data_IF_392161097847
#
_entry.id   IF_392161097847
#
_cell.length_a   1.000
_cell.length_b   1.000
_cell.length_c   1.000
_cell.angle_alpha   90.00
_cell.angle_beta   90.00
_cell.angle_gamma   90.00
#
_symmetry.space_group_name_H-M   'P 1'
#
loop_
_entity.id
_entity.type
_entity.pdbx_description
1 polymer ?
#
# COMPACT_ATOMS: atom_id res chain seq x y z
N UNK A 1 12.37 1.18 11.08
CA UNK A 1 13.02 1.10 8.99
C UNK A 1 13.94 -0.55 8.95
N UNK A 2 14.67 -0.84 10.01
CA UNK A 2 15.75 -2.21 9.71
C UNK A 2 15.22 -3.21 9.39
N UNK A 3 13.20 -3.38 9.92
CA UNK A 3 12.91 -4.23 9.90
C UNK A 3 12.08 -4.43 8.67
N UNK A 4 11.70 -3.62 8.16
CA UNK A 4 11.05 -3.66 6.87
C UNK A 4 12.04 -3.87 5.90
N UNK A 5 13.30 -3.33 5.74
CA UNK A 5 14.04 -3.76 4.73
C UNK A 5 14.41 -5.49 4.63
N UNK A 6 14.63 -6.23 5.92
CA UNK A 6 14.76 -7.12 6.01
C UNK A 6 13.57 -7.87 5.32
N UNK A 7 12.40 -7.84 5.94
CA UNK A 7 11.00 -8.40 4.92
C UNK A 7 11.34 -8.29 3.69
N UNK A 8 11.61 -7.39 3.03
CA UNK A 8 11.46 -7.07 1.89
C UNK A 8 12.91 -7.20 1.00
N UNK A 9 14.07 -7.18 1.34
CA UNK A 9 15.25 -8.03 0.68
C UNK A 9 15.18 -9.34 0.40
N UNK A 10 15.25 -9.45 -0.60
CA UNK A 10 15.58 -10.25 -1.52
C UNK A 10 13.92 -11.15 -1.48
N UNK A 11 13.26 -10.72 -1.37
CA UNK A 11 11.85 -11.08 -1.90
C UNK A 11 10.76 -10.45 -2.78
N UNK A 12 10.05 -11.06 -3.03
CA UNK A 12 8.96 -10.33 -4.51
C UNK A 12 7.70 -9.73 -3.79
N UNK A 13 7.00 -8.89 -4.13
CA UNK A 13 5.60 -9.00 -4.30
C UNK A 13 4.92 -10.28 -4.71
N UNK A 14 4.38 -10.96 -3.79
CA UNK A 14 3.22 -11.88 -4.12
C UNK A 14 2.18 -11.20 -4.27
N UNK A 15 1.89 -10.82 -3.02
CA UNK A 15 0.37 -10.22 -4.12
C UNK A 15 0.16 -8.64 -3.27
N UNK A 16 -1.21 -8.49 -3.92
CA UNK A 16 -1.81 -6.84 -3.13
C UNK A 16 -3.09 -7.10 -2.73
N UNK A 17 -3.48 -7.10 -1.94
CA UNK A 17 -4.35 -6.83 -1.42
C UNK A 17 -5.37 -5.63 -1.17
N UNK A 18 -7.08 -5.61 -1.40
CA UNK A 18 -7.61 -4.83 -1.03
C UNK A 18 -8.48 -5.33 0.29
N UNK A 19 -8.73 -5.08 1.76
CA UNK A 19 -10.14 -5.41 2.50
C UNK A 19 -11.25 -5.14 2.57
N UNK A 20 -12.44 -5.40 2.59
CA UNK A 20 -13.39 -5.13 3.29
C UNK A 20 -14.29 -6.16 3.61
N UNK A 21 -15.55 -6.14 3.30
CA UNK A 21 -16.52 -7.45 3.66
C UNK A 21 -17.59 -7.65 2.19
N UNK A 22 -18.20 -9.05 2.27
CA UNK A 22 -18.87 -9.18 1.41
C UNK A 22 -20.41 -9.27 2.65
N UNK A 23 -21.34 -8.34 1.76
CA UNK A 23 -22.77 -8.02 2.33
C UNK A 23 -23.66 -9.17 1.23
N UNK A 24 -24.57 -9.98 1.71
CA UNK A 24 -25.55 -11.02 1.01
C UNK A 24 -26.87 -10.43 0.76
N UNK A 25 -27.55 -9.79 0.04
CA UNK A 25 -28.98 -9.43 0.05
C UNK A 25 -29.69 -10.41 -0.94
N UNK A 26 -30.73 -10.57 -0.66
CA UNK A 26 -31.90 -11.07 -1.53
C UNK A 26 -31.05 -12.03 -2.44
N UNK A 27 -29.63 -12.77 -1.80
CA UNK A 27 -29.24 -14.11 -2.47
C UNK A 27 -28.10 -13.30 -3.43
N UNK A 28 -27.69 -12.04 -3.27
CA UNK A 28 -26.67 -11.35 -4.23
C UNK A 28 -25.69 -10.69 -3.42
N UNK A 29 -24.53 -11.50 -4.24
CA UNK A 29 -23.11 -10.88 -2.71
C UNK A 29 -22.50 -9.86 -3.63
N UNK A 30 -22.55 -8.92 -2.37
CA UNK A 30 -21.67 -7.97 -3.16
C UNK A 30 -20.12 -7.45 -1.87
N UNK A 31 -19.37 -7.26 -2.84
CA UNK A 31 -17.84 -6.92 -1.67
C UNK A 31 -17.83 -5.38 -1.68
N UNK A 32 -17.78 -4.71 -0.38
CA UNK A 32 -17.50 -3.48 0.17
C UNK A 32 -15.73 -3.34 0.72
N UNK A 33 -14.82 -2.76 0.00
CA UNK A 33 -13.84 -2.67 0.46
C UNK A 33 -13.96 -1.52 1.30
N UNK A 34 -12.66 -2.09 2.65
CA UNK A 34 -12.10 -0.60 2.85
C UNK A 34 -11.33 0.29 2.46
N UNK A 35 -11.37 1.39 2.07
CA UNK A 35 -10.79 2.22 1.20
C UNK A 35 -9.31 2.77 2.16
N UNK A 36 -9.03 2.50 3.98
CA UNK A 36 -8.13 3.10 4.67
C UNK A 36 -7.27 1.99 4.16
N UNK A 37 -6.90 0.61 3.68
CA UNK A 37 -5.98 -0.19 3.67
C UNK A 37 -5.71 -0.79 2.49
N UNK A 38 -4.40 -1.14 2.55
CA UNK A 38 -3.73 -2.09 1.10
C UNK A 38 -2.49 -2.80 1.94
N UNK A 39 -2.63 -4.17 1.71
CA UNK A 39 -1.60 -5.01 2.02
C UNK A 39 -1.15 -5.24 0.96
N UNK A 40 0.57 -5.73 1.10
CA UNK A 40 1.21 -6.00 0.08
C UNK A 40 1.72 -7.34 0.72
N UNK A 41 1.56 -8.61 0.26
CA UNK A 41 2.43 -9.98 0.81
C UNK A 41 3.49 -9.96 0.16
N UNK A 42 4.40 -10.52 0.99
CA UNK A 42 6.21 -10.60 0.71
C UNK A 42 6.20 -11.24 1.90
N UNK A 43 6.87 -12.75 1.24
CA UNK A 43 7.51 -13.81 2.32
C UNK A 43 6.49 -13.96 3.17
N UNK A 44 5.36 -14.48 3.02
CA UNK A 44 4.11 -14.75 4.03
C UNK A 44 4.13 -13.81 5.42
N UNK A 45 4.31 -12.60 5.29
CA UNK A 45 4.19 -11.30 5.83
C UNK A 45 3.79 -10.11 4.52
N UNK A 46 2.65 -9.39 5.63
CA UNK A 46 1.73 -8.44 5.02
C UNK A 46 2.62 -6.84 5.51
N UNK A 47 2.77 -5.74 4.11
CA UNK A 47 2.97 -4.56 4.39
C UNK A 47 1.71 -4.11 4.71
N UNK A 48 1.47 -3.87 6.04
CA UNK A 48 -0.12 -3.29 5.71
C UNK A 48 0.33 -1.49 5.10
N UNK A 49 -0.35 -0.59 4.68
CA UNK A 49 -0.61 0.69 4.34
C UNK A 49 -2.24 0.80 4.98
N UNK A 50 -2.31 2.02 5.80
CA UNK A 50 -3.34 2.31 6.65
C UNK A 50 -2.96 3.97 6.42
N UNK A 51 -4.41 4.15 5.65
CA UNK A 51 -4.96 5.89 5.96
C UNK A 51 -5.18 6.46 7.12
N UNK A 52 -4.42 7.30 7.72
CA UNK A 52 -4.63 7.89 8.69
C UNK A 52 -4.80 9.57 8.80
N UNK A 53 -5.45 9.95 9.79
CA UNK A 53 -5.08 11.37 10.00
C UNK A 53 -6.39 12.12 9.07
N UNK A 54 -7.56 11.77 8.55
CA UNK A 54 -8.55 12.34 8.04
C UNK A 54 -7.87 11.97 6.41
N UNK A 55 -7.18 10.91 6.10
CA UNK A 55 -6.90 10.69 4.65
C UNK A 55 -5.31 11.83 4.10
N UNK A 56 -4.57 12.07 4.72
CA UNK A 56 -3.47 13.38 4.78
C UNK A 56 -2.27 12.15 5.03
N UNK A 57 -2.23 11.28 5.88
CA UNK A 57 -0.66 10.64 6.09
C UNK A 57 -1.32 9.02 5.44
N UNK A 58 0.18 8.25 5.64
CA UNK A 58 -0.01 7.00 5.23
C UNK A 58 0.51 6.13 6.60
N UNK A 59 0.60 5.19 7.14
CA UNK A 59 1.06 4.43 8.27
C UNK A 59 1.72 3.05 7.85
N UNK A 60 2.88 3.13 8.16
CA UNK A 60 3.10 1.58 7.48
C UNK A 60 3.53 0.15 8.93
N UNK A 61 3.02 -0.50 8.92
CA UNK A 61 2.86 -1.62 9.38
C UNK A 61 3.32 -2.80 8.65
N UNK A 62 4.59 -4.02 8.94
CA UNK A 62 4.32 -5.44 8.94
C UNK A 62 3.57 -6.15 10.11
N UNK A 63 2.65 -6.62 9.62
CA UNK A 63 2.02 -7.68 10.16
C UNK A 63 1.87 -9.25 9.70
N UNK A 64 1.35 -9.87 10.24
CA UNK A 64 1.83 -11.58 10.29
C UNK A 64 0.34 -11.86 9.39
N UNK A 65 -1.12 -10.98 9.26
CA UNK A 65 -1.87 -11.65 8.92
C UNK A 65 -2.90 -9.99 8.22
N UNK A 66 -3.67 -10.12 7.15
CA UNK A 66 -4.39 -9.17 7.13
C UNK A 66 -5.79 -9.01 8.16
N UNK A 67 -5.18 -7.66 8.79
CA UNK A 67 -6.59 -7.29 9.82
C UNK A 67 -7.73 -6.31 9.31
N UNK A 68 -8.67 -7.12 10.16
CA UNK A 68 -10.18 -6.34 9.99
C UNK A 68 -10.65 -6.01 11.28
N UNK A 69 -9.91 -4.17 11.09
CA UNK A 69 -10.58 -4.09 12.31
C UNK A 69 -12.21 -2.71 12.06
N UNK A 70 -12.96 -3.65 11.86
CA UNK A 70 -14.15 -3.14 11.98
C UNK A 70 -15.30 -4.32 12.19
N UNK A 71 -16.31 -3.24 12.52
CA UNK A 71 -17.42 -4.54 12.92
C UNK A 71 -18.38 -4.93 11.49
N UNK A 72 -18.56 -5.62 11.87
CA UNK A 72 -19.65 -5.99 10.56
C UNK A 72 -20.83 -6.65 11.17
N UNK A 73 -22.28 -6.68 10.71
CA UNK A 73 -23.29 -7.55 11.21
C UNK A 73 -23.26 -8.90 10.58
N UNK A 74 -24.06 -9.39 11.43
CA UNK A 74 -24.35 -10.94 11.39
C UNK A 74 -24.55 -11.82 9.72
N UNK A 75 -24.89 -10.62 9.06
CA UNK A 75 -25.40 -11.65 7.51
C UNK A 75 -24.16 -11.12 6.74
N UNK A 76 -22.87 -10.08 7.30
CA UNK A 76 -21.76 -9.97 6.36
C UNK A 76 -20.56 -10.38 7.18
N UNK A 77 -19.62 -11.33 5.59
CA UNK A 77 -18.51 -11.79 5.81
C UNK A 77 -17.21 -10.67 5.71
N UNK A 78 -16.68 -10.68 6.57
CA UNK A 78 -14.90 -10.52 5.90
C UNK A 78 -14.01 -11.26 5.12
N UNK A 79 -13.91 -10.01 4.24
CA UNK A 79 -13.03 -10.79 2.63
C UNK A 79 -11.84 -10.01 2.40
N UNK A 80 -10.94 -10.10 1.22
CA UNK A 80 -10.11 -9.46 1.14
C UNK A 80 -9.96 -9.69 -0.79
N UNK A 81 -10.23 -9.10 -1.19
CA UNK A 81 -9.59 -8.85 -3.04
C UNK A 81 -8.51 -8.78 -3.49
N UNK A 82 -7.86 -9.75 -4.06
CA UNK A 82 -6.63 -9.23 -5.14
C UNK A 82 -6.49 -8.43 -6.12
N UNK A 83 -6.05 -7.50 -6.12
CA UNK A 83 -5.25 -6.47 -7.04
C UNK A 83 -4.55 -6.59 -7.96
N UNK A 84 -3.51 -7.51 -7.71
CA UNK A 84 -2.13 -7.53 -8.48
C UNK A 84 -2.13 -7.31 -9.82
N UNK A 85 -2.84 -8.28 -10.31
CA UNK A 85 -3.39 -8.28 -11.97
C UNK A 85 -3.45 -7.47 -12.38
N UNK A 86 -4.31 -6.25 -11.81
CA UNK A 86 -4.47 -4.72 -12.09
C UNK A 86 -3.25 -3.82 -12.04
N UNK A 87 -2.52 -3.89 -11.15
CA UNK A 87 -1.55 -2.99 -10.38
C UNK A 87 0.04 -3.53 -10.86
N UNK A 88 0.25 -4.87 -10.92
CA UNK A 88 1.36 -5.10 -11.49
C UNK A 88 1.88 -5.51 -12.54
N UNK A 89 2.52 -5.02 -13.54
CA UNK A 89 3.11 -5.06 -14.79
C UNK A 89 3.17 -6.42 -15.66
N UNK A 90 3.50 -7.14 -14.38
CA UNK A 90 4.34 -8.60 -14.30
C UNK A 90 4.18 -9.74 -13.51
N UNK A 91 3.04 -10.17 -14.16
CA UNK A 91 2.09 -11.49 -13.24
C UNK A 91 3.21 -12.99 -12.77
N UNK A 92 4.24 -12.24 -13.02
CA UNK A 92 5.63 -13.68 -13.31
C UNK A 92 6.33 -13.50 -12.08
N UNK A 93 6.49 -14.30 -11.15
CA UNK A 93 7.33 -13.67 -9.94
C UNK A 93 8.51 -13.10 -10.13
N UNK A 94 9.33 -13.18 -10.82
CA UNK A 94 10.96 -13.00 -11.45
C UNK A 94 10.99 -11.17 -11.41
N UNK A 95 9.97 -10.48 -11.66
CA UNK A 95 10.04 -9.13 -11.75
C UNK A 95 9.62 -7.80 -10.81
N UNK A 96 9.19 -8.86 -10.13
CA UNK A 96 8.48 -7.94 -8.73
C UNK A 96 8.96 -7.63 -7.50
N UNK A 97 10.31 -8.33 -7.76
CA UNK A 97 11.17 -7.78 -6.55
C UNK A 97 11.79 -6.06 -6.27
N UNK A 98 11.08 -5.84 -5.35
CA UNK A 98 11.51 -4.23 -4.73
C UNK A 98 13.28 -3.86 -5.04
N UNK A 99 13.20 -2.88 -5.76
CA UNK A 99 14.69 -1.86 -5.93
C UNK A 99 15.14 -1.17 -4.48
N UNK A 100 13.82 0.09 -4.76
CA UNK A 100 13.80 0.95 -3.53
C UNK A 100 12.33 0.94 -3.58
N UNK A 101 12.64 1.85 -2.18
CA UNK A 101 10.93 2.25 -1.01
C UNK A 101 11.86 3.93 -0.79
N UNK A 102 10.63 4.98 -1.51
CA UNK A 102 10.70 6.26 -1.30
C UNK A 102 9.70 6.21 -0.30
N UNK A 103 9.45 7.32 0.55
CA UNK A 103 8.82 7.93 1.87
C UNK A 103 8.87 9.21 1.38
N UNK A 104 8.06 9.67 1.19
CA UNK A 104 7.53 11.37 1.22
C UNK A 104 7.36 12.13 2.72
N UNK A 105 8.04 12.96 2.87
CA UNK A 105 8.04 13.32 4.43
C UNK A 105 7.61 12.70 5.06
N UNK A 106 8.49 11.42 5.77
CA UNK A 106 8.66 10.33 6.44
C UNK A 106 9.05 10.91 7.94
N UNK A 107 8.26 10.52 8.60
CA UNK A 107 8.11 10.62 10.13
C UNK A 107 8.57 8.93 11.00
N UNK A 108 9.93 8.89 11.59
CA UNK A 108 10.26 7.81 12.15
C UNK A 108 10.39 8.24 13.60
N UNK A 109 9.06 8.50 14.24
CA UNK A 109 9.39 7.91 15.69
C UNK A 109 8.98 6.46 15.87
N UNK A 110 7.86 6.37 16.78
CA UNK A 110 7.71 4.80 17.24
C UNK A 110 6.71 4.21 15.99
N UNK A 111 6.42 4.76 14.74
CA UNK A 111 6.14 4.44 13.91
C UNK A 111 6.32 4.83 12.53
N UNK A 112 6.61 3.87 11.12
CA UNK A 112 6.66 4.85 9.73
C UNK A 112 5.43 5.46 9.28
N UNK A 113 5.15 6.83 9.36
CA UNK A 113 4.52 7.78 9.16
C UNK A 113 4.97 8.40 7.90
N UNK A 114 4.45 8.61 7.02
CA UNK A 114 4.69 9.67 5.84
C UNK A 114 3.35 9.89 5.03
N UNK A 115 3.66 10.86 3.94
CA UNK A 115 2.65 11.61 3.01
C UNK A 115 2.09 10.90 2.08
N UNK A 116 3.24 10.12 1.59
CA UNK A 116 2.38 9.38 0.28
C UNK A 116 4.01 8.25 0.31
N UNK A 117 3.86 7.00 -0.69
CA UNK A 117 5.16 6.07 -0.81
C UNK A 117 5.16 5.76 -2.28
N UNK A 118 6.69 5.62 -2.48
CA UNK A 118 6.73 5.18 -4.01
C UNK A 118 7.56 4.18 -3.68
N UNK A 119 7.16 2.55 -4.39
CA UNK A 119 7.73 1.51 -4.61
C UNK A 119 8.78 1.72 -6.22
N UNK A 120 9.76 1.18 -6.29
CA UNK A 120 10.43 1.16 -7.64
C UNK A 120 10.88 -0.78 -7.86
N UNK A 121 10.06 -1.27 -8.80
CA UNK A 121 10.61 -2.78 -8.74
C UNK A 121 11.86 -2.99 -9.06
N UNK A 122 12.56 -4.05 -10.27
CA UNK A 122 13.83 -4.52 -10.61
C UNK A 122 13.36 -4.58 -11.90
N UNK A 123 12.04 -4.80 -12.20
CA UNK A 123 11.83 -4.70 -13.64
C UNK A 123 11.63 -3.34 -14.17
N UNK A 124 11.75 -1.99 -13.24
CA UNK A 124 11.49 -0.71 -13.69
C UNK A 124 9.98 -0.19 -13.60
N UNK A 125 8.94 -1.06 -13.12
CA UNK A 125 7.41 -0.49 -12.63
C UNK A 125 7.81 0.10 -11.31
N UNK A 126 6.97 1.18 -11.12
CA UNK A 126 6.77 2.56 -9.94
C UNK A 126 5.44 2.32 -9.95
N UNK A 127 5.34 1.53 -8.39
CA UNK A 127 4.18 1.69 -7.44
C UNK A 127 4.09 3.27 -6.78
N UNK A 128 3.03 4.17 -6.93
CA UNK A 128 2.84 4.95 -6.20
C UNK A 128 1.78 4.76 -5.10
N UNK A 129 1.46 5.26 -3.68
CA UNK A 129 0.65 5.35 -2.83
C UNK A 129 0.40 6.36 -2.47
N UNK A 130 -1.02 6.59 -2.46
CA UNK A 130 -1.20 8.15 -1.88
C UNK A 130 -2.69 8.37 -1.13
N UNK A 131 -2.20 8.86 0.00
CA UNK A 131 -3.69 8.81 1.37
C UNK A 131 -4.11 10.43 0.80
N UNK A 132 -3.82 11.36 0.11
CA UNK A 132 -4.83 12.14 -0.04
C UNK A 132 -5.87 12.39 -1.14
N UNK A 133 -6.25 10.83 -1.29
CA UNK A 133 -7.71 11.03 -2.14
C UNK A 133 -9.43 10.97 -0.30
N UNK A 134 -10.24 11.61 -1.21
CA UNK A 134 -11.62 11.48 -0.60
C UNK A 134 -12.00 10.24 0.16
N UNK A 135 -12.01 9.24 -0.47
CA UNK A 135 -12.15 8.39 -0.43
C UNK A 135 -10.88 6.66 -0.13
N UNK A 136 -9.93 7.12 0.76
CA UNK A 136 -8.94 6.31 1.29
C UNK A 136 -7.27 6.06 0.31
N UNK A 137 -7.29 5.28 0.15
CA UNK A 137 -5.29 5.44 -0.34
C UNK A 137 -5.05 4.78 -1.90
N UNK A 138 -5.25 5.52 -2.60
CA UNK A 138 -4.73 5.82 -4.33
C UNK A 138 -3.51 4.96 -4.33
N UNK A 139 -3.78 3.97 -5.53
CA UNK A 139 -2.52 3.17 -5.97
C UNK A 139 -2.80 2.79 -7.18
N UNK A 140 -1.10 3.73 -7.79
CA UNK A 140 -1.16 3.70 -9.40
C UNK A 140 0.45 3.89 -9.75
N UNK A 141 0.94 4.26 -10.34
CA UNK A 141 2.20 4.48 -11.39
C UNK A 141 2.76 5.81 -11.24
N UNK A 142 3.69 5.92 -12.29
CA UNK A 142 3.78 7.60 -12.07
C UNK A 142 3.28 8.58 -12.64
N UNK A 143 1.88 8.42 -13.41
CA UNK A 143 1.08 8.99 -13.30
C UNK A 143 0.17 9.79 -11.86
N UNK A 144 -0.24 9.01 -10.75
CA UNK A 144 -0.46 9.09 -9.90
C UNK A 144 0.28 9.94 -9.02
N UNK A 145 1.51 9.66 -8.87
CA UNK A 145 2.69 10.76 -8.22
C UNK A 145 2.55 12.26 -9.17
N UNK A 146 2.57 12.14 -10.30
CA UNK A 146 2.68 13.09 -10.98
C UNK A 146 1.29 14.36 -10.24
N UNK A 147 0.46 13.55 -10.21
CA UNK A 147 -1.27 14.50 -9.80
C UNK A 147 -1.32 14.27 -7.83
N UNK A 148 -0.71 13.56 -7.52
CA UNK A 148 -0.45 13.80 -6.22
C UNK A 148 0.55 15.29 -5.78
N UNK A 149 1.58 15.53 -6.28
CA UNK A 149 2.28 16.54 -6.68
C UNK A 149 1.23 18.11 -7.18
N UNK A 150 0.67 17.85 -8.19
CA UNK A 150 0.08 18.93 -8.44
C UNK A 150 -0.81 19.60 -7.50
N UNK A 151 -1.39 18.32 -6.56
CA UNK A 151 -2.11 18.55 -5.62
C UNK A 151 -1.63 18.72 -4.33
N UNK A 152 -0.17 19.18 -4.05
CA UNK A 152 0.36 19.75 -3.04
C UNK A 152 0.21 21.49 -3.10
N UNK A 153 0.44 21.66 -2.10
CA UNK A 153 0.61 23.71 -1.89
C UNK A 153 1.60 24.08 -2.47
N UNK A 154 2.02 25.01 -3.05
CA UNK A 154 3.12 25.61 -4.07
C UNK A 154 4.18 26.05 -3.07
N UNK A 155 4.12 26.04 -1.65
CA UNK A 155 5.08 26.12 -1.02
C UNK A 155 5.23 24.85 0.10
N UNK A 156 5.03 23.76 0.10
CA UNK A 156 5.42 22.59 0.43
C UNK A 156 6.83 21.99 0.79
N UNK A 157 7.69 22.48 0.94
CA UNK A 157 9.03 21.31 1.05
C UNK A 157 8.61 20.43 1.69
N UNK A 158 8.93 19.69 0.08
CA UNK A 158 9.06 17.88 0.43
C UNK A 158 10.00 17.37 0.49
N UNK A 159 10.51 16.45 1.36
CA UNK A 159 11.48 15.61 1.76
C UNK A 159 11.35 14.27 1.46
N UNK A 160 12.47 13.24 0.90
CA UNK A 160 12.53 12.33 -0.12
C UNK A 160 13.23 11.16 0.90
N UNK A 161 13.00 10.49 2.17
CA UNK A 161 13.81 9.19 2.26
C UNK A 161 13.79 8.17 1.55
N UNK A 162 14.53 7.94 0.51
CA UNK A 162 15.21 6.90 -0.22
C UNK A 162 15.88 5.27 0.68
N UNK A 163 15.18 4.52 0.69
CA UNK A 163 15.58 3.40 0.93
C UNK A 163 16.27 2.37 0.19
N UNK A 164 17.34 2.00 -0.19
CA UNK A 164 18.00 0.64 -1.55
C UNK A 164 18.05 -0.52 -0.79
N UNK A 165 17.15 -1.34 -1.26
CA UNK A 165 16.92 -2.65 -0.85
C UNK A 165 18.25 -3.62 -1.74
N UNK A 166 18.06 -3.49 -2.98
CA UNK A 166 18.53 -4.55 -3.70
C UNK A 166 20.28 -3.96 -3.37
N UNK A 167 21.09 -4.72 -3.20
CA UNK A 167 22.47 -4.80 -3.08
C UNK A 167 22.77 -4.74 -4.37
N UNK A 168 23.25 -3.35 -5.03
CA UNK A 168 23.87 -3.19 -6.23
C UNK A 168 25.47 -3.08 -5.83
#
# INVERSE_FOLDING_TARGET
>A
MEYLKRVVKGNNIEDIYLTGFVDIENGIAQFYHDLRFIYFEINSKYIEFESINQFSKLKLKIVDSVQHNYEIDEDMMRAKSSISEIILSDTMANGNDIDNIIFYNLEEEDELICDAVEIELVNGQVIFLDPSYYFGINIGGKEQKQIWKINLKENENISATRINISDK
#
